data_IF_140173405421
#
_entry.id   IF_140173405421
#
_cell.length_a   1.000
_cell.length_b   1.000
_cell.length_c   1.000
_cell.angle_alpha   90.00
_cell.angle_beta   90.00
_cell.angle_gamma   90.00
#
_symmetry.space_group_name_H-M   'P 1'
#
loop_
_entity.id
_entity.type
_entity.pdbx_description
1 polymer ?
#
# COMPACT_ATOMS: atom_id res chain seq x y z
N UNK A 1 -6.50 2.01 -33.61
CA UNK A 1 -7.28 2.06 -32.15
C UNK A 1 -6.09 2.09 -30.95
N UNK A 2 -6.10 3.42 -30.61
CA UNK A 2 -5.23 3.09 -29.26
C UNK A 2 -5.76 2.56 -28.29
N UNK A 3 -5.19 1.74 -27.77
CA UNK A 3 -5.31 0.47 -26.38
C UNK A 3 -5.49 1.40 -25.45
N UNK A 4 -6.52 1.69 -24.07
CA UNK A 4 -6.06 2.36 -23.38
C UNK A 4 -4.83 1.88 -22.67
N UNK A 5 -4.14 2.68 -22.59
CA UNK A 5 -3.01 2.38 -21.40
C UNK A 5 -3.30 2.36 -20.05
N UNK A 6 -3.89 1.42 -20.18
CA UNK A 6 -4.30 1.02 -18.38
C UNK A 6 -3.05 1.34 -17.71
N UNK A 7 -3.05 2.37 -16.82
CA UNK A 7 -1.69 3.01 -16.80
C UNK A 7 -1.96 2.46 -15.16
N UNK A 8 -1.23 0.50 -14.92
CA UNK A 8 -1.31 0.40 -14.14
C UNK A 8 0.11 -0.08 -13.37
N UNK A 9 0.37 0.00 -11.91
CA UNK A 9 1.58 -0.06 -11.38
C UNK A 9 2.63 -0.80 -11.85
N UNK A 10 3.37 -0.58 -11.95
CA UNK A 10 4.70 -1.34 -12.77
C UNK A 10 5.50 -2.52 -12.33
N UNK A 11 5.90 -3.62 -12.38
CA UNK A 11 5.95 -4.98 -11.27
C UNK A 11 7.28 -3.81 -10.69
N UNK A 12 8.56 -3.61 -11.26
CA UNK A 12 9.48 -2.76 -10.60
C UNK A 12 8.74 -1.48 -8.97
N UNK A 13 7.68 -0.75 -9.58
CA UNK A 13 7.39 -0.09 -8.75
C UNK A 13 6.58 -0.86 -7.20
N UNK A 14 5.54 -1.50 -7.84
CA UNK A 14 4.71 -2.57 -6.86
C UNK A 14 5.99 -2.87 -5.58
N UNK A 15 7.27 -3.60 -6.07
CA UNK A 15 8.19 -4.15 -5.15
C UNK A 15 8.56 -2.93 -4.33
N UNK A 16 8.97 -1.97 -5.00
CA UNK A 16 9.78 -0.79 -4.04
C UNK A 16 8.54 -0.17 -3.38
N UNK A 17 6.98 0.29 -3.42
CA UNK A 17 6.07 0.69 -2.66
C UNK A 17 5.66 -0.34 -1.52
N UNK A 18 5.75 -1.47 -1.66
CA UNK A 18 5.68 -2.67 -0.61
C UNK A 18 6.95 -2.97 0.21
N UNK A 19 8.16 -2.32 -0.37
CA UNK A 19 9.36 -2.32 0.43
C UNK A 19 9.00 -0.99 2.00
N UNK A 20 8.99 0.09 0.58
CA UNK A 20 8.68 1.55 1.57
C UNK A 20 7.26 0.81 2.78
N UNK A 21 6.53 0.28 2.16
CA UNK A 21 4.86 -0.03 3.37
C UNK A 21 5.92 -0.80 4.51
N UNK A 22 6.55 -2.27 4.53
CA UNK A 22 7.60 -2.50 5.46
C UNK A 22 7.98 -1.75 6.43
N UNK A 23 9.08 -1.04 5.49
CA UNK A 23 10.00 -0.25 5.99
C UNK A 23 9.23 0.86 7.42
N UNK A 24 8.20 1.74 6.84
CA UNK A 24 7.64 2.89 7.34
C UNK A 24 6.51 2.55 8.52
N UNK A 25 5.99 1.14 8.29
CA UNK A 25 5.16 0.60 9.54
C UNK A 25 6.10 -0.31 10.15
N UNK A 26 7.79 -0.88 9.93
CA UNK A 26 8.20 -1.72 10.55
C UNK A 26 7.96 -3.05 10.88
N UNK A 27 6.40 -3.33 9.93
CA UNK A 27 5.77 -4.70 9.87
C UNK A 27 6.87 -5.72 8.93
N UNK A 28 7.48 -7.10 9.15
CA UNK A 28 8.39 -7.52 8.39
C UNK A 28 6.92 -8.78 7.74
N UNK A 29 6.79 -8.33 6.65
CA UNK A 29 6.53 -9.67 5.70
C UNK A 29 7.31 -10.93 5.57
N UNK A 30 6.12 -11.87 5.50
CA UNK A 30 6.70 -13.10 5.26
C UNK A 30 6.56 -13.19 3.62
N UNK A 31 7.70 -14.16 2.74
CA UNK A 31 7.42 -14.33 1.42
C UNK A 31 6.33 -14.61 0.36
N UNK A 32 5.69 -15.04 1.24
CA UNK A 32 4.04 -15.59 0.87
C UNK A 32 3.05 -13.82 1.01
N UNK A 33 3.17 -13.42 2.21
CA UNK A 33 2.29 -12.24 2.07
C UNK A 33 3.45 -11.08 0.97
N UNK A 34 4.32 -11.04 0.88
CA UNK A 34 5.22 -9.76 0.48
C UNK A 34 4.68 -10.15 -1.38
N UNK A 35 4.21 -11.37 -1.72
CA UNK A 35 3.80 -11.61 -3.19
C UNK A 35 2.69 -10.85 -3.39
N UNK A 36 1.59 -11.75 -2.10
CA UNK A 36 0.29 -10.96 -2.25
C UNK A 36 0.30 -9.19 -2.02
N UNK A 37 1.18 -8.91 -1.60
CA UNK A 37 0.93 -7.18 -1.43
C UNK A 37 1.24 -6.62 -2.74
N UNK A 38 2.30 -6.90 -2.88
CA UNK A 38 2.55 -6.80 -4.61
C UNK A 38 2.21 -7.15 -5.52
N UNK A 39 1.17 -8.71 -5.65
CA UNK A 39 0.09 -8.36 -6.39
C UNK A 39 -0.87 -7.72 -5.90
N UNK A 40 -1.58 -7.07 -4.90
CA UNK A 40 -2.38 -6.13 -5.29
C UNK A 40 -2.28 -4.84 -6.07
N UNK A 41 -0.66 -4.46 -5.38
CA UNK A 41 -0.48 -3.51 -6.18
C UNK A 41 -0.51 -3.23 -7.95
N UNK A 42 0.10 -4.53 -8.34
CA UNK A 42 -0.09 -4.76 -9.63
C UNK A 42 -1.41 -4.47 -10.36
N UNK A 43 -2.47 -4.47 -8.95
CA UNK A 43 -4.13 -4.64 -10.15
C UNK A 43 -4.14 -2.99 -9.62
N UNK A 44 -3.94 -2.43 -9.18
CA UNK A 44 -4.09 -0.71 -8.70
C UNK A 44 -3.54 -0.20 -9.76
N UNK A 45 -4.32 0.86 -10.08
CA UNK A 45 -3.66 1.78 -10.87
C UNK A 45 -3.01 3.56 -10.56
N UNK A 46 -2.55 3.74 -11.55
CA UNK A 46 -1.64 4.86 -11.11
C UNK A 46 -2.46 6.55 -9.89
N UNK A 47 -3.78 5.95 -10.00
CA UNK A 47 -4.80 6.39 -9.60
C UNK A 47 -4.92 6.25 -8.36
N UNK A 48 -4.28 4.94 -7.66
CA UNK A 48 -5.21 4.83 -6.77
C UNK A 48 -4.10 5.27 -5.30
N UNK A 49 -4.57 5.02 -4.26
CA UNK A 49 -4.52 5.93 -2.91
C UNK A 49 -3.81 4.69 -2.35
N UNK A 50 -2.60 5.35 -1.08
CA UNK A 50 -2.89 4.17 -0.22
C UNK A 50 -4.04 3.10 0.20
N UNK A 51 -5.13 4.15 1.02
CA UNK A 51 -6.52 3.70 0.80
C UNK A 51 -7.08 2.28 0.25
N UNK A 52 -6.84 2.72 -0.95
CA UNK A 52 -7.03 1.37 -2.15
C UNK A 52 -6.56 0.37 -1.84
N UNK A 53 -5.18 0.65 -1.29
CA UNK A 53 -4.53 -1.04 -1.26
C UNK A 53 -5.20 -1.65 0.19
N UNK A 54 -5.04 -0.42 1.57
CA UNK A 54 -5.74 -0.70 2.57
C UNK A 54 -7.10 -1.89 2.34
N UNK A 55 -8.29 -1.26 1.65
CA UNK A 55 -8.95 -1.94 1.34
C UNK A 55 -8.86 -3.14 0.58
N UNK A 56 -8.57 -3.57 -0.18
CA UNK A 56 -7.86 -4.91 -0.68
C UNK A 56 -7.43 -5.59 0.40
N UNK A 57 -6.28 -5.22 0.99
CA UNK A 57 -5.60 -5.66 2.14
C UNK A 57 -6.20 -6.18 2.89
N UNK A 58 -7.26 -6.07 3.70
CA UNK A 58 -8.10 -5.98 4.42
C UNK A 58 -8.77 -7.62 4.18
N UNK A 59 -9.29 -7.38 2.73
CA UNK A 59 -9.85 -8.55 2.41
C UNK A 59 -9.32 -9.93 2.50
N UNK A 60 -7.87 -9.96 2.83
CA UNK A 60 -7.21 -10.93 2.66
C UNK A 60 -6.54 -11.37 4.50
N UNK A 61 -6.77 -12.49 4.93
CA UNK A 61 -6.34 -12.73 6.48
C UNK A 61 -5.17 -12.80 6.92
N UNK A 62 -4.20 -12.76 5.77
CA UNK A 62 -3.00 -12.58 6.00
C UNK A 62 -2.27 -11.46 5.66
N UNK A 63 -2.97 -10.55 5.04
CA UNK A 63 -2.73 -9.48 5.24
C UNK A 63 -2.85 -8.27 6.12
N UNK A 64 -4.02 -8.84 6.97
CA UNK A 64 -5.12 -7.66 7.71
C UNK A 64 -3.91 -7.29 8.64
N UNK A 65 -3.81 -7.79 9.37
CA UNK A 65 -2.45 -6.93 10.18
C UNK A 65 -1.53 -5.73 9.59
N UNK A 66 -0.59 -5.91 8.23
CA UNK A 66 0.06 -5.40 7.38
C UNK A 66 -0.71 -3.89 7.07
N UNK A 67 -2.34 -4.25 6.46
CA UNK A 67 -2.70 -3.42 6.17
C UNK A 67 -3.48 -2.49 7.02
N UNK A 68 -3.34 -2.97 8.64
CA UNK A 68 -3.97 -2.15 9.55
C UNK A 68 -2.53 -1.32 9.97
N UNK A 69 -1.20 -1.60 10.03
CA UNK A 69 -0.55 -1.03 10.32
C UNK A 69 0.01 0.50 8.70
N UNK A 70 -0.08 0.14 8.27
CA UNK A 70 -0.27 0.88 6.98
C UNK A 70 -0.83 1.78 6.88
N UNK A 71 -2.29 1.82 7.10
CA UNK A 71 -3.32 2.53 7.77
C UNK A 71 -3.05 3.55 8.55
N UNK A 72 -2.86 2.39 9.55
CA UNK A 72 -2.32 3.50 10.84
C UNK A 72 -1.37 4.45 10.68
N UNK A 73 0.03 3.88 9.80
CA UNK A 73 1.01 4.81 9.73
C UNK A 73 0.73 6.12 9.20
N UNK A 74 -0.40 5.74 8.03
CA UNK A 74 -0.96 7.33 6.80
C UNK A 74 -2.03 8.02 7.77
N UNK A 75 -2.53 7.27 8.94
CA UNK A 75 -3.70 7.97 9.27
C UNK A 75 -2.66 9.47 10.60
N UNK A 76 -1.66 8.66 11.26
CA UNK A 76 -1.34 9.32 12.51
C UNK A 76 -0.06 10.29 11.59
N UNK A 77 0.84 10.18 10.32
CA UNK A 77 1.13 10.99 9.65
C UNK A 77 0.58 11.94 8.84
N UNK A 78 -0.83 11.70 9.09
CA UNK A 78 -1.93 13.52 8.35
C UNK A 78 -2.31 13.77 9.49
N UNK A 79 -2.55 12.75 10.57
CA UNK A 79 -2.40 13.62 11.86
C UNK A 79 -1.55 15.21 12.80
N UNK A 80 -0.53 14.14 12.14
CA UNK A 80 1.06 15.38 12.88
C UNK A 80 0.80 16.47 11.84
N UNK A 81 0.20 16.91 10.93
CA UNK A 81 0.08 18.19 9.77
C UNK A 81 -1.19 18.99 10.50
N UNK A 82 -1.71 17.96 11.70
CA UNK A 82 -2.47 19.40 12.48
C UNK A 82 -2.20 19.55 13.61
N UNK A 83 -0.82 19.28 14.24
CA UNK A 83 -0.37 20.18 15.30
C UNK A 83 1.01 20.72 15.34
N UNK A 84 0.92 22.24 14.97
CA UNK A 84 1.40 23.91 15.75
C UNK A 84 1.18 24.97 14.98
N UNK A 85 -0.39 25.03 15.38
CA UNK A 85 0.03 26.99 15.29
C UNK A 85 -0.44 27.06 16.71
N UNK A 86 1.05 27.26 17.33
CA UNK A 86 0.83 28.49 18.95
C UNK A 86 1.24 29.99 18.37
#
# INVERSE_FOLDING_TARGET
>A
MDSPVLDRTEPSDAIAITSIFEEATGYALTDSQREQAQHIMLQLTRHSTVLDFVAMAEEMPELMEFASAVRNYFIDECSTFILDED
#
